data_IF_596978870743
#
_entry.id   IF_596978870743
#
_cell.length_a   1.000
_cell.length_b   1.000
_cell.length_c   1.000
_cell.angle_alpha   90.00
_cell.angle_beta   90.00
_cell.angle_gamma   90.00
#
_symmetry.space_group_name_H-M   'P 1'
#
loop_
_entity.id
_entity.type
_entity.pdbx_description
1 polymer ?
#
# COMPACT_ATOMS: atom_id res chain seq x y z
N UNK A 1 7.97 32.24 -58.33
CA UNK A 1 7.99 32.48 -57.09
C UNK A 1 6.56 32.12 -55.67
N UNK A 2 6.05 30.64 -56.64
CA UNK A 2 5.12 29.83 -55.48
C UNK A 2 5.65 28.81 -55.09
N UNK A 3 6.59 28.14 -55.88
CA UNK A 3 7.48 27.06 -55.59
C UNK A 3 8.23 26.83 -53.95
N UNK A 4 9.19 28.15 -53.99
CA UNK A 4 9.55 28.04 -52.37
C UNK A 4 8.93 28.81 -51.36
N UNK A 5 7.70 28.93 -51.56
CA UNK A 5 7.01 29.46 -50.60
C UNK A 5 5.83 28.23 -49.96
N UNK A 6 5.57 26.86 -50.88
CA UNK A 6 5.16 25.91 -50.86
C UNK A 6 5.79 25.07 -49.49
N UNK A 7 6.87 24.74 -50.14
CA UNK A 7 8.46 24.23 -49.28
C UNK A 7 8.32 24.58 -47.67
N UNK A 8 8.52 25.95 -47.67
CA UNK A 8 8.29 26.76 -46.52
C UNK A 8 7.23 26.69 -45.59
N UNK A 9 6.11 26.53 -46.09
CA UNK A 9 5.03 26.14 -45.38
C UNK A 9 5.07 24.74 -45.21
N UNK A 10 5.53 23.81 -45.91
CA UNK A 10 5.44 22.39 -45.32
C UNK A 10 6.78 22.23 -44.18
N UNK A 11 7.70 22.65 -44.16
CA UNK A 11 9.31 23.07 -43.03
C UNK A 11 8.20 23.51 -42.10
N UNK A 12 7.66 24.20 -42.33
CA UNK A 12 6.74 25.06 -40.80
C UNK A 12 5.83 24.18 -40.00
N UNK A 13 5.02 23.08 -41.00
CA UNK A 13 3.95 22.41 -40.61
C UNK A 13 4.75 21.25 -40.33
N UNK A 14 5.67 20.67 -40.56
CA UNK A 14 6.71 19.66 -40.08
C UNK A 14 7.50 20.14 -38.36
N UNK A 15 7.83 21.30 -38.86
CA UNK A 15 8.28 21.64 -37.14
C UNK A 15 7.45 21.86 -35.96
N UNK A 16 5.78 22.16 -36.33
CA UNK A 16 5.08 22.21 -35.62
C UNK A 16 4.61 21.00 -35.21
N UNK A 17 4.46 19.94 -35.94
CA UNK A 17 3.88 18.44 -35.46
C UNK A 17 5.09 18.32 -34.93
N UNK A 18 6.52 18.30 -35.01
CA UNK A 18 7.58 17.89 -34.45
C UNK A 18 7.15 18.43 -33.01
N UNK A 19 7.30 19.94 -32.80
CA UNK A 19 6.86 20.35 -31.56
C UNK A 19 5.89 20.17 -30.58
N UNK A 20 4.68 19.79 -31.49
CA UNK A 20 3.46 19.32 -30.33
C UNK A 20 3.79 17.20 -30.23
N UNK A 21 4.38 16.75 -30.80
CA UNK A 21 4.85 15.26 -30.84
C UNK A 21 5.55 15.58 -29.27
N UNK A 22 6.73 16.57 -29.54
CA UNK A 22 7.55 16.76 -28.36
C UNK A 22 6.95 16.76 -27.19
N UNK A 23 6.00 17.86 -26.69
CA UNK A 23 5.22 18.62 -26.14
C UNK A 23 4.47 17.31 -25.34
N UNK A 24 3.48 16.61 -25.98
CA UNK A 24 3.02 15.82 -25.95
C UNK A 24 3.67 14.32 -25.25
N UNK A 25 4.94 14.02 -25.71
CA UNK A 25 5.71 13.28 -24.85
C UNK A 25 6.26 13.58 -23.60
N UNK A 26 6.50 14.80 -23.20
CA UNK A 26 6.70 15.69 -22.05
C UNK A 26 5.84 15.45 -21.47
N UNK A 27 4.40 15.76 -21.32
CA UNK A 27 3.10 15.47 -20.75
C UNK A 27 2.88 14.53 -20.27
N UNK A 28 2.80 13.05 -21.14
CA UNK A 28 2.84 11.70 -21.04
C UNK A 28 4.01 11.43 -19.74
N UNK A 29 5.30 12.06 -19.64
CA UNK A 29 6.37 11.57 -19.28
C UNK A 29 5.60 12.44 -17.31
N UNK A 30 5.53 13.45 -17.25
CA UNK A 30 5.37 14.15 -15.81
C UNK A 30 3.58 13.57 -15.49
N UNK A 31 2.80 13.83 -16.83
CA UNK A 31 1.51 12.80 -15.84
C UNK A 31 2.06 11.43 -15.06
N UNK A 32 2.99 10.41 -15.61
CA UNK A 32 3.38 9.65 -15.47
C UNK A 32 4.44 9.63 -13.91
N UNK A 33 4.66 10.24 -14.08
CA UNK A 33 5.76 10.31 -12.77
C UNK A 33 5.18 11.17 -11.38
N UNK A 34 3.69 11.93 -12.17
CA UNK A 34 3.08 12.04 -10.84
C UNK A 34 2.28 10.75 -10.41
N UNK A 35 1.47 10.09 -11.39
CA UNK A 35 0.58 9.23 -10.87
C UNK A 35 1.75 8.32 -10.48
N UNK A 36 2.30 7.68 -10.73
CA UNK A 36 3.53 7.01 -10.02
C UNK A 36 3.91 7.62 -8.18
N UNK A 37 4.25 8.92 -8.21
CA UNK A 37 4.71 9.27 -6.91
C UNK A 37 3.35 9.49 -6.04
N UNK A 38 2.28 9.57 -6.72
CA UNK A 38 0.61 9.65 -5.65
C UNK A 38 0.22 8.04 -5.09
N UNK A 39 0.82 7.47 -6.16
CA UNK A 39 0.32 5.74 -6.05
C UNK A 39 1.64 5.19 -4.92
N UNK A 40 2.64 5.65 -5.08
CA UNK A 40 3.47 5.15 -4.02
C UNK A 40 3.15 5.91 -2.52
N UNK A 41 2.92 7.30 -2.35
CA UNK A 41 2.37 8.05 -1.16
C UNK A 41 1.51 6.78 -0.58
N UNK A 42 0.19 6.89 -1.57
CA UNK A 42 -1.30 5.89 -1.31
C UNK A 42 -0.76 5.11 -0.62
N UNK A 43 0.41 4.24 -1.13
CA UNK A 43 0.79 2.40 -0.69
C UNK A 43 1.62 2.51 0.41
N UNK A 44 2.66 3.71 0.99
CA UNK A 44 2.92 3.49 2.16
C UNK A 44 2.28 3.92 2.84
N UNK A 45 1.14 5.27 2.98
CA UNK A 45 -0.37 5.30 4.04
C UNK A 45 -0.69 3.94 4.68
N UNK A 46 -1.19 2.92 3.18
CA UNK A 46 -1.33 2.16 3.57
C UNK A 46 -0.64 0.61 4.15
N UNK A 47 0.60 0.87 4.04
CA UNK A 47 1.53 -0.04 4.97
C UNK A 47 1.49 0.30 6.17
N UNK A 48 1.65 1.65 6.29
CA UNK A 48 2.10 2.51 8.01
C UNK A 48 0.47 2.13 8.87
N UNK A 49 -0.72 2.08 8.20
CA UNK A 49 -1.93 1.51 8.66
C UNK A 49 -1.76 -0.37 8.76
N UNK A 50 -1.03 -1.06 8.09
CA UNK A 50 -1.37 -2.26 8.41
C UNK A 50 0.26 -2.86 9.08
N UNK A 51 0.88 -1.77 9.23
CA UNK A 51 1.34 -1.89 9.99
C UNK A 51 0.88 -1.56 12.13
N UNK A 52 0.72 -0.54 11.80
CA UNK A 52 0.19 0.34 13.47
C UNK A 52 -1.09 -1.13 13.70
N UNK A 53 -1.89 -1.70 12.93
CA UNK A 53 -2.85 -2.74 12.78
C UNK A 53 -1.75 -4.55 13.71
N UNK A 54 -0.78 -4.55 12.97
CA UNK A 54 -0.01 -5.50 13.48
C UNK A 54 0.58 -6.00 14.65
N UNK A 55 1.16 -4.41 14.29
CA UNK A 55 1.76 -3.76 16.51
C UNK A 55 0.90 -3.81 17.58
N UNK A 56 -0.53 -3.27 17.27
CA UNK A 56 -1.68 -3.23 17.91
C UNK A 56 -1.92 -4.85 18.49
N UNK A 57 -2.29 -5.53 17.22
CA UNK A 57 -2.31 -6.88 17.19
C UNK A 57 -1.25 -7.78 18.61
N UNK A 58 -0.01 -7.65 17.94
CA UNK A 58 0.81 -8.10 19.04
C UNK A 58 0.63 -7.73 20.33
N UNK A 59 0.54 -6.38 20.63
CA UNK A 59 0.40 -5.56 21.71
C UNK A 59 -1.09 -6.38 22.62
N UNK A 60 -1.79 -7.18 21.91
CA UNK A 60 -3.11 -7.66 22.63
C UNK A 60 -2.69 -8.63 22.68
N UNK A 61 -1.62 -9.66 22.34
CA UNK A 61 -1.39 -10.96 22.25
C UNK A 61 -0.51 -11.06 23.49
N UNK A 62 0.62 -10.21 23.88
CA UNK A 62 1.58 -9.90 25.09
C UNK A 62 0.22 -9.41 26.12
N UNK A 63 -0.33 -9.21 25.97
CA UNK A 63 -1.24 -9.00 27.55
C UNK A 63 -2.50 -9.89 27.57
N UNK A 64 -3.15 -10.58 26.71
CA UNK A 64 -4.16 -10.99 26.96
C UNK A 64 -4.24 -12.40 26.50
N UNK A 65 -3.06 -12.94 25.54
CA UNK A 65 -2.47 -14.05 24.81
C UNK A 65 -4.03 -14.52 23.62
N UNK A 66 -4.66 -15.35 23.02
CA UNK A 66 -5.21 -15.31 22.35
C UNK A 66 -6.35 -14.80 22.24
N UNK A 67 -6.97 -13.91 21.65
CA UNK A 67 -7.89 -12.48 22.01
C UNK A 67 -9.26 -13.15 21.92
N UNK A 68 -10.55 -13.22 22.67
CA UNK A 68 -11.87 -13.49 22.06
C UNK A 68 -12.40 -12.97 20.36
N UNK A 69 -11.91 -12.15 20.62
CA UNK A 69 -12.64 -11.76 18.97
C UNK A 69 -11.29 -11.13 18.52
N UNK A 70 -11.58 -12.23 17.16
CA UNK A 70 -10.18 -13.17 16.40
C UNK A 70 -10.46 -11.92 15.03
N UNK A 71 -11.33 -10.83 14.91
CA UNK A 71 -11.76 -9.33 14.16
C UNK A 71 -11.55 -8.37 15.06
N UNK A 72 -10.67 -7.37 14.67
CA UNK A 72 -10.82 -5.98 15.12
C UNK A 72 -10.19 -5.13 14.24
N UNK A 73 -11.40 -4.24 14.29
CA UNK A 73 -11.28 -2.93 13.19
C UNK A 73 -11.35 -1.69 13.58
N UNK A 74 -10.18 -0.22 13.25
CA UNK A 74 -10.46 0.54 13.76
C UNK A 74 -9.99 1.64 12.45
N UNK A 75 -10.50 2.66 12.44
CA UNK A 75 -10.10 4.36 11.84
C UNK A 75 -9.26 5.46 12.18
N UNK A 76 -8.39 5.67 11.27
CA UNK A 76 -7.95 7.08 12.09
C UNK A 76 -7.54 8.08 11.19
N UNK A 77 -7.77 9.48 10.96
CA UNK A 77 -7.23 9.94 9.80
C UNK A 77 -6.82 9.50 8.63
N UNK A 78 -8.35 8.90 8.05
CA UNK A 78 -8.48 8.19 7.21
C UNK A 78 -7.89 7.21 6.51
N UNK A 79 -7.43 6.55 7.25
CA UNK A 79 -6.84 5.09 7.15
C UNK A 79 -7.80 4.36 7.97
N UNK A 80 -7.76 2.94 7.36
CA UNK A 80 -8.28 2.07 8.21
C UNK A 80 -7.77 0.82 8.27
N UNK A 81 -7.13 -0.17 9.81
CA UNK A 81 -6.77 -1.09 10.24
C UNK A 81 -8.18 -2.44 10.65
N UNK A 82 -7.63 -2.71 9.71
CA UNK A 82 -7.98 -4.32 10.18
C UNK A 82 -7.44 -5.47 10.59
N UNK A 83 -7.55 -6.11 11.91
CA UNK A 83 -6.66 -6.98 12.18
C UNK A 83 -7.63 -8.09 12.15
N UNK A 84 -6.89 -9.42 11.77
CA UNK A 84 -7.84 -10.73 12.38
C UNK A 84 -6.64 -11.44 12.67
N UNK A 85 -7.13 -12.53 13.63
CA UNK A 85 -6.64 -13.53 14.45
C UNK A 85 -6.92 -14.67 13.39
N UNK A 86 -5.99 -15.83 12.92
CA UNK A 86 -6.97 -17.09 12.18
C UNK A 86 -5.70 -18.00 12.96
N UNK A 87 -6.38 -19.08 12.77
CA UNK A 87 -5.63 -20.36 13.17
C UNK A 87 -5.24 -20.40 14.65
N UNK A 88 -5.31 -20.19 15.74
CA UNK A 88 -5.35 -19.81 16.83
C UNK A 88 -5.35 -20.95 17.59
N UNK A 89 -4.36 -21.28 18.37
CA UNK A 89 -4.54 -22.35 19.38
C UNK A 89 -3.92 -21.95 20.79
N UNK A 90 -3.43 -23.06 21.72
CA UNK A 90 -3.11 -22.48 22.73
C UNK A 90 -1.16 -22.41 22.57
N UNK A 91 -0.80 -22.73 21.71
CA UNK A 91 0.78 -22.23 20.78
C UNK A 91 1.01 -21.50 20.11
N UNK A 92 -0.11 -20.66 19.70
CA UNK A 92 0.21 -19.70 18.48
C UNK A 92 -1.14 -19.79 17.71
N UNK A 93 -0.54 -18.80 16.13
CA UNK A 93 -1.97 -18.73 15.20
C UNK A 93 -0.80 -17.71 14.27
N UNK A 94 -2.03 -17.20 13.68
CA UNK A 94 -1.76 -16.13 12.16
C UNK A 94 -2.57 -14.74 12.83
N UNK A 95 -1.45 -13.83 12.93
CA UNK A 95 -2.29 -12.55 12.93
C UNK A 95 -2.19 -11.89 11.32
N UNK A 96 -2.97 -11.51 11.39
CA UNK A 96 -3.35 -10.59 9.65
C UNK A 96 -3.82 -9.15 9.92
N UNK A 97 -2.84 -8.30 9.19
CA UNK A 97 -3.49 -6.94 9.46
C UNK A 97 -3.36 -5.83 7.97
N UNK A 98 -4.43 -5.81 7.73
CA UNK A 98 -4.82 -4.94 6.45
C UNK A 98 -5.07 -3.47 6.95
N UNK A 99 -4.45 -2.73 6.34
CA UNK A 99 -4.17 -1.42 6.39
C UNK A 99 -4.95 -0.96 5.08
N UNK A 100 -6.09 0.18 4.82
CA UNK A 100 -6.71 0.60 3.69
C UNK A 100 -6.33 2.37 3.70
N UNK A 101 -5.87 2.85 3.29
CA UNK A 101 -6.04 4.28 2.95
C UNK A 101 -7.43 5.18 2.04
N UNK A 102 -8.31 5.09 2.98
CA UNK A 102 -9.52 6.08 2.43
C UNK A 102 -9.74 6.60 1.05
N UNK A 103 -9.32 7.07 1.34
CA UNK A 103 -8.85 8.47 0.04
C UNK A 103 -8.70 8.08 -1.30
N UNK A 104 -7.98 6.83 -1.46
CA UNK A 104 -6.99 5.96 -2.76
C UNK A 104 -7.67 4.81 -2.93
N UNK A 105 -8.03 4.13 -1.79
CA UNK A 105 -8.69 2.53 -1.94
C UNK A 105 -7.24 2.24 -1.62
N UNK A 106 -6.06 2.43 -1.80
CA UNK A 106 -5.08 1.66 -1.49
C UNK A 106 -4.89 0.39 -0.20
N UNK A 107 -4.86 -0.65 -0.36
CA UNK A 107 -4.66 -1.74 0.58
C UNK A 107 -3.26 -2.51 0.46
N UNK A 108 -2.66 -2.71 1.58
CA UNK A 108 -1.60 -3.48 2.16
C UNK A 108 -1.99 -4.40 2.91
N UNK A 109 -1.08 -5.24 3.38
CA UNK A 109 -1.43 -6.54 4.06
C UNK A 109 -0.06 -7.39 4.74
N UNK A 110 0.15 -7.39 6.07
CA UNK A 110 1.10 -7.52 7.00
C UNK A 110 0.41 -9.16 7.74
N UNK A 111 1.14 -10.04 7.27
CA UNK A 111 0.67 -11.67 8.11
C UNK A 111 1.99 -11.76 9.17
N UNK A 112 1.58 -12.24 10.47
CA UNK A 112 2.43 -12.31 11.14
C UNK A 112 2.38 -14.36 11.53
N UNK A 113 2.88 -15.18 11.30
CA UNK A 113 2.72 -16.08 12.13
C UNK A 113 3.45 -16.24 13.76
N UNK A 114 3.06 -16.21 14.29
CA UNK A 114 3.16 -16.30 15.76
C UNK A 114 3.29 -17.34 16.91
N UNK A 115 4.23 -17.77 17.77
CA UNK A 115 4.16 -18.64 18.56
C UNK A 115 3.77 -18.03 19.95
N UNK A 116 2.62 -17.95 20.89
CA UNK A 116 2.79 -17.73 22.18
C UNK A 116 3.42 -19.06 23.21
N UNK A 117 4.39 -18.22 24.17
CA UNK A 117 5.02 -18.66 25.40
C UNK A 117 4.05 -18.20 26.55
N UNK A 118 3.32 -18.90 27.54
CA UNK A 118 3.10 -18.13 29.04
C UNK A 118 4.57 -17.76 29.76
N UNK A 119 4.65 -16.99 30.39
CA UNK A 119 5.58 -16.15 30.95
C UNK A 119 5.54 -15.52 32.48
N UNK A 120 6.03 -14.74 33.06
CA UNK A 120 5.48 -14.47 34.45
C UNK A 120 4.85 -13.46 34.83
N UNK A 121 4.44 -12.40 33.99
CA UNK A 121 3.54 -11.20 34.07
C UNK A 121 2.57 -11.15 32.32
N UNK A 122 2.45 -12.03 31.46
CA UNK A 122 1.75 -12.20 30.51
C UNK A 122 2.49 -13.13 29.98
N UNK A 123 2.04 -13.09 28.03
CA UNK A 123 2.48 -13.99 27.06
C UNK A 123 3.77 -13.31 26.48
N UNK A 124 4.92 -14.20 26.06
CA UNK A 124 5.61 -13.44 25.45
C UNK A 124 5.11 -14.41 24.07
N UNK A 125 5.52 -13.77 23.10
CA UNK A 125 4.93 -13.40 21.49
C UNK A 125 6.31 -13.56 20.39
N UNK A 126 6.11 -14.91 20.45
CA UNK A 126 7.56 -15.11 19.40
C UNK A 126 6.91 -15.00 17.36
N UNK A 127 7.23 -14.33 16.56
CA UNK A 127 7.30 -14.08 15.44
C UNK A 127 7.92 -14.85 14.87
N UNK A 128 7.62 -16.13 14.08
CA UNK A 128 8.11 -16.80 13.36
C UNK A 128 7.99 -16.36 11.98
N UNK A 129 7.47 -15.74 11.57
CA UNK A 129 7.12 -15.55 10.09
C UNK A 129 6.71 -14.22 9.97
N UNK A 130 7.10 -13.37 8.83
CA UNK A 130 6.74 -12.26 8.26
C UNK A 130 6.52 -12.22 7.01
N UNK A 131 5.05 -11.65 6.62
CA UNK A 131 4.54 -11.95 5.23
C UNK A 131 4.31 -10.23 5.13
N UNK A 132 4.93 -9.85 4.01
CA UNK A 132 3.84 -8.40 3.53
C UNK A 132 3.87 -8.88 2.12
N UNK A 133 2.51 -8.67 1.59
CA UNK A 133 2.03 -8.40 0.01
C UNK A 133 1.20 -7.59 -0.19
N UNK A 134 1.68 -6.31 -1.07
CA UNK A 134 0.73 -5.50 -1.66
C UNK A 134 -0.45 -6.19 -2.61
N UNK A 135 -1.97 -5.77 -2.36
CA UNK A 135 -3.10 -6.34 -2.91
C UNK A 135 -2.89 -5.87 -4.15
N UNK A 136 -3.23 -7.22 -4.77
CA UNK A 136 -3.21 -7.25 -6.31
C UNK A 136 -4.72 -6.94 -6.36
N UNK A 137 -4.78 -6.16 -6.48
CA UNK A 137 -6.94 -6.43 -7.12
C UNK A 137 -6.53 -7.01 -8.55
N UNK A 138 -7.75 -7.75 -8.16
CA UNK A 138 -7.11 -8.57 -9.37
C UNK A 138 -8.00 -8.26 -10.57
#
# INVERSE_FOLDING_TARGET
MGSRRGAVNVLLLFLMMGLTAVAGALLAITVRSLTAVCSYENGLCAVYAAESGAQYGLSLLEREGVPQNQVIEFSEEGRTCHVEFRDCDEGGGILISRGTHVASGAERFIRLEYELRPGETGYAVIVNKIGASPWKAR
#
